data_IF_813550987606
#
_entry.id   IF_813550987606
#
_cell.length_a   1.000
_cell.length_b   1.000
_cell.length_c   1.000
_cell.angle_alpha   90.00
_cell.angle_beta   90.00
_cell.angle_gamma   90.00
#
_symmetry.space_group_name_H-M   'P 1'
#
loop_
_entity.id
_entity.type
_entity.pdbx_description
1 polymer ?
#
# COMPACT_ATOMS: atom_id res chain seq x y z
N UNK A 1 11.97 -21.75 17.98
CA UNK A 1 12.24 -21.36 17.04
C UNK A 1 11.15 -22.09 15.80
N UNK A 2 10.51 -21.39 15.50
CA UNK A 2 9.45 -21.89 14.17
C UNK A 2 10.79 -22.51 12.84
N UNK A 3 10.06 -23.34 12.06
CA UNK A 3 11.02 -23.16 10.94
C UNK A 3 10.41 -22.62 9.85
N UNK A 4 9.45 -21.51 10.09
CA UNK A 4 9.13 -20.63 9.41
C UNK A 4 9.88 -19.25 9.02
N UNK A 5 9.62 -18.96 7.67
CA UNK A 5 10.72 -17.63 7.79
C UNK A 5 9.16 -16.51 8.32
N UNK A 6 9.65 -15.28 9.31
CA UNK A 6 9.05 -13.96 8.87
C UNK A 6 8.96 -13.67 7.88
N UNK A 7 7.65 -12.99 7.63
CA UNK A 7 7.01 -12.51 6.50
C UNK A 7 6.75 -10.51 7.08
N UNK A 8 7.62 -10.25 6.06
CA UNK A 8 7.41 -8.50 6.33
C UNK A 8 6.79 -7.93 5.01
N UNK A 9 5.46 -7.58 4.51
CA UNK A 9 5.02 -6.92 3.19
C UNK A 9 4.73 -5.58 3.50
N UNK A 10 5.95 -4.64 2.50
CA UNK A 10 6.13 -3.06 2.92
C UNK A 10 5.42 -2.65 1.97
N UNK A 11 4.48 -1.62 2.28
CA UNK A 11 4.11 -0.76 0.66
C UNK A 11 3.67 0.32 1.27
N UNK A 12 3.97 1.05 -0.64
CA UNK A 12 3.78 2.61 -0.21
C UNK A 12 2.03 3.16 -0.90
N UNK A 13 1.69 4.23 -0.47
CA UNK A 13 0.80 4.86 -1.32
C UNK A 13 1.85 5.72 -2.26
N UNK A 14 1.01 5.43 -3.61
CA UNK A 14 1.65 6.28 -4.67
C UNK A 14 3.02 6.19 -5.27
N UNK A 15 4.14 5.56 -5.01
CA UNK A 15 5.39 4.99 -5.12
C UNK A 15 5.37 4.30 -6.55
N UNK A 16 5.27 4.86 -7.71
CA UNK A 16 6.06 4.69 -9.11
C UNK A 16 7.64 4.03 -8.80
N UNK A 17 7.42 3.83 -9.89
CA UNK A 17 9.51 3.21 -10.65
C UNK A 17 10.23 4.10 -10.70
N UNK A 18 10.31 5.50 -9.44
CA UNK A 18 10.83 6.42 -9.25
C UNK A 18 11.94 6.30 -8.14
N UNK A 19 12.57 4.89 -8.55
CA UNK A 19 13.89 4.41 -7.29
C UNK A 19 15.50 4.31 -7.96
N UNK A 20 15.99 4.57 -7.34
CA UNK A 20 17.62 4.18 -7.96
C UNK A 20 17.67 2.62 -8.64
N UNK A 21 17.35 2.00 -8.01
CA UNK A 21 16.83 0.62 -8.52
C UNK A 21 16.32 0.42 -9.90
N UNK A 22 15.39 1.44 -10.42
CA UNK A 22 14.59 1.45 -11.46
C UNK A 22 15.09 2.90 -12.27
N UNK A 23 16.44 2.96 -12.39
CA UNK A 23 17.14 4.06 -12.95
C UNK A 23 16.81 5.31 -12.44
N UNK A 24 16.37 5.88 -11.98
CA UNK A 24 15.31 6.97 -11.42
C UNK A 24 16.73 8.09 -10.06
N UNK A 25 16.73 8.80 -10.51
CA UNK A 25 17.65 9.94 -9.67
C UNK A 25 17.31 10.45 -8.41
N UNK A 26 17.31 9.46 -7.11
CA UNK A 26 16.96 9.90 -5.60
C UNK A 26 17.64 9.22 -4.65
N UNK A 27 17.69 10.00 -3.75
CA UNK A 27 18.42 9.04 -2.32
C UNK A 27 17.47 8.35 -1.72
N UNK A 28 17.87 6.47 -2.28
CA UNK A 28 16.95 5.61 -1.29
C UNK A 28 17.98 4.92 -0.66
N UNK A 29 18.90 4.65 -0.08
CA UNK A 29 19.85 3.85 0.26
C UNK A 29 19.42 2.69 0.78
N UNK A 30 18.37 2.78 1.67
CA UNK A 30 18.43 1.96 2.38
C UNK A 30 17.09 0.61 1.41
N UNK A 31 16.85 1.37 0.35
CA UNK A 31 15.71 0.34 -0.61
C UNK A 31 16.83 0.05 -1.56
N UNK A 32 18.00 1.13 -2.00
CA UNK A 32 18.74 0.44 -3.05
C UNK A 32 19.45 -1.02 -2.16
N UNK A 33 20.02 -0.92 -0.52
CA UNK A 33 20.55 -1.73 0.01
C UNK A 33 19.60 -3.23 -0.12
N UNK A 34 18.34 -3.43 0.10
CA UNK A 34 17.27 -4.31 -0.32
C UNK A 34 17.32 -4.97 -1.77
N UNK A 35 17.43 -3.74 -2.59
CA UNK A 35 17.12 -4.24 -4.30
C UNK A 35 18.42 -5.05 -4.24
N UNK A 36 19.62 -4.85 -3.70
CA UNK A 36 20.94 -5.22 -4.06
C UNK A 36 21.23 -6.75 -3.17
N UNK A 37 20.56 -6.80 -2.13
CA UNK A 37 20.10 -7.67 -1.14
C UNK A 37 19.02 -8.88 -2.12
N UNK A 38 18.64 -8.49 -2.71
CA UNK A 38 16.81 -9.51 -2.96
C UNK A 38 17.25 -9.58 -4.24
N UNK A 39 15.51 -9.50 -5.15
CA UNK A 39 15.24 -9.57 -6.33
C UNK A 39 14.48 -8.09 -6.73
N UNK A 40 14.69 -7.76 -7.68
CA UNK A 40 13.96 -6.37 -8.52
C UNK A 40 13.14 -6.98 -9.21
N UNK A 41 12.10 -6.75 -9.62
CA UNK A 41 10.67 -7.36 -10.88
C UNK A 41 10.78 -5.89 -11.09
N UNK A 42 11.46 -5.65 -12.55
CA UNK A 42 11.27 -5.00 -13.52
C UNK A 42 9.85 -4.77 -14.58
N UNK A 43 8.66 -6.09 -13.97
CA UNK A 43 7.77 -6.14 -14.49
C UNK A 43 6.50 -6.81 -13.79
N UNK A 44 5.92 -5.75 -12.57
CA UNK A 44 5.28 -5.98 -12.24
C UNK A 44 3.99 -4.58 -11.87
N UNK A 45 3.09 -5.09 -12.20
CA UNK A 45 2.10 -4.38 -11.88
C UNK A 45 0.83 -4.23 -11.09
N UNK A 46 0.21 -3.51 -10.55
CA UNK A 46 -1.11 -3.45 -10.20
C UNK A 46 -1.93 -3.82 -10.63
N UNK A 47 -3.35 -4.54 -10.07
CA UNK A 47 -4.41 -4.89 -10.75
C UNK A 47 -5.34 -4.01 -10.85
N UNK A 48 -5.14 -2.70 -10.51
CA UNK A 48 -5.99 -1.24 -10.84
C UNK A 48 -4.99 -0.49 -10.91
N UNK A 49 -5.88 0.79 -10.87
CA UNK A 49 -4.94 2.06 -10.60
C UNK A 49 -5.29 2.75 -9.99
N UNK A 50 -6.00 2.17 -8.51
CA UNK A 50 -6.75 2.74 -7.59
C UNK A 50 -6.23 2.00 -6.38
N UNK A 51 -6.07 2.76 -5.38
CA UNK A 51 -5.76 2.31 -4.01
C UNK A 51 -6.20 1.09 -3.68
N UNK A 52 -7.51 1.25 -3.58
CA UNK A 52 -8.48 0.01 -2.43
C UNK A 52 -8.40 -0.83 -3.17
N UNK A 53 -8.82 -0.58 -4.77
CA UNK A 53 -8.83 -2.00 -5.21
C UNK A 53 -7.72 -2.89 -5.53
N UNK A 54 -6.58 -2.04 -5.94
CA UNK A 54 -5.00 -2.75 -5.62
C UNK A 54 -4.32 -3.21 -4.19
N UNK A 55 -5.20 -2.98 -3.88
CA UNK A 55 -4.90 -3.45 -1.65
C UNK A 55 -5.71 -4.27 -1.69
N UNK A 56 -6.76 -4.39 -2.43
CA UNK A 56 -8.12 -5.72 -1.60
C UNK A 56 -7.25 -7.21 -2.60
N UNK A 57 -6.88 -6.41 -4.17
CA UNK A 57 -6.29 -7.45 -4.92
C UNK A 57 -4.54 -8.14 -4.27
N UNK A 58 -4.08 -7.11 -3.65
CA UNK A 58 -2.59 -7.90 -2.78
C UNK A 58 -3.17 -8.86 -1.13
N UNK A 59 -4.33 -8.26 -0.87
CA UNK A 59 -5.18 -9.11 0.12
C UNK A 59 -5.54 -10.17 0.45
N UNK A 60 -6.09 -10.25 -1.50
CA UNK A 60 -6.79 -11.55 -1.72
C UNK A 60 -6.67 -12.47 -2.49
N UNK A 61 -5.58 -12.13 -3.08
CA UNK A 61 -4.89 -12.93 -4.51
C UNK A 61 -5.61 -12.80 -5.52
N UNK A 62 -6.54 -12.15 -5.50
CA UNK A 62 -7.67 -12.43 -6.63
C UNK A 62 -8.00 -10.88 -7.71
N UNK A 63 -8.62 -10.67 -8.65
CA UNK A 63 -8.77 -9.31 -9.42
C UNK A 63 -9.84 -8.41 -8.64
N UNK A 64 -10.33 -7.33 -8.84
CA UNK A 64 -11.13 -6.19 -8.24
C UNK A 64 -12.31 -6.97 -9.36
N UNK A 65 -12.79 -7.42 -10.16
CA UNK A 65 -14.13 -7.68 -10.15
C UNK A 65 -14.35 -8.86 -10.00
N UNK A 66 -13.32 -9.41 -9.35
CA UNK A 66 -13.92 -11.02 -8.20
C UNK A 66 -13.49 -10.71 -6.82
N UNK A 67 -13.13 -9.80 -6.49
CA UNK A 67 -13.56 -9.82 -4.85
C UNK A 67 -14.08 -8.75 -4.43
N UNK A 68 -14.78 -7.80 -5.22
CA UNK A 68 -15.65 -6.79 -4.81
C UNK A 68 -15.55 -5.56 -4.81
N UNK A 69 -14.38 -5.35 -4.47
CA UNK A 69 -13.79 -4.15 -4.46
C UNK A 69 -12.98 -3.57 -5.35
N UNK A 70 -13.90 -2.79 -6.26
CA UNK A 70 -13.93 -2.12 -8.03
C UNK A 70 -13.95 -0.80 -7.39
N UNK A 71 -14.11 -0.40 -6.41
CA UNK A 71 -13.77 1.42 -6.46
C UNK A 71 -12.87 1.68 -4.59
N UNK A 72 -12.89 2.96 -4.39
CA UNK A 72 -12.61 3.33 -2.82
C UNK A 72 -13.50 2.95 -2.35
N UNK A 73 -12.49 2.54 -1.24
CA UNK A 73 -13.03 1.63 -0.04
C UNK A 73 -14.27 2.99 0.78
N UNK A 74 -13.77 4.26 0.20
CA UNK A 74 -14.89 5.29 1.29
C UNK A 74 -16.06 5.47 0.41
N UNK A 75 -16.23 5.28 -0.52
CA UNK A 75 -17.00 5.16 -1.94
C UNK A 75 -18.09 4.32 -2.10
N UNK A 76 -18.70 3.33 -1.24
CA UNK A 76 -19.55 2.52 -1.55
C UNK A 76 -19.37 1.18 -1.74
N UNK A 77 -17.66 0.90 -2.71
CA UNK A 77 -17.50 -0.89 -2.77
C UNK A 77 -17.10 -1.18 -1.51
N UNK A 78 -17.20 -2.31 -1.03
CA UNK A 78 -16.74 -3.27 -0.32
C UNK A 78 -16.44 -4.57 -1.05
N UNK A 79 -15.39 -5.38 -0.39
CA UNK A 79 -14.78 -6.74 -0.14
C UNK A 79 -16.21 -7.93 -0.34
N UNK A 80 -16.36 -8.63 -1.22
CA UNK A 80 -17.63 -9.63 -1.06
C UNK A 80 -17.72 -10.34 0.23
N UNK A 81 -18.53 -10.95 0.85
CA UNK A 81 -18.57 -11.21 2.38
C UNK A 81 -17.90 -12.67 2.80
N UNK A 82 -17.79 -13.49 1.39
CA UNK A 82 -16.96 -14.70 1.35
C UNK A 82 -15.22 -14.48 1.01
N UNK A 83 -14.78 -13.46 0.93
CA UNK A 83 -13.54 -13.48 0.47
C UNK A 83 -12.67 -13.29 2.04
N UNK A 84 -11.78 -14.77 1.58
CA UNK A 84 -10.67 -14.70 2.89
C UNK A 84 -9.55 -13.99 2.38
N UNK A 85 -9.02 -12.95 3.57
CA UNK A 85 -7.56 -12.32 3.64
C UNK A 85 -6.58 -12.93 3.75
N UNK A 86 -5.36 -12.66 2.84
CA UNK A 86 -3.63 -13.25 3.59
C UNK A 86 -3.40 -12.95 4.98
N UNK A 87 -3.55 -11.83 6.28
CA UNK A 87 -3.41 -12.67 7.07
C UNK A 87 -4.25 -13.72 7.46
N UNK A 88 -6.10 -13.90 7.45
CA UNK A 88 -6.07 -15.66 7.59
C UNK A 88 -5.77 -16.47 7.66
N UNK A 89 -5.28 -16.75 6.39
CA UNK A 89 -4.51 -17.71 5.49
C UNK A 89 -3.63 -17.87 6.66
N UNK A 90 -2.61 -16.77 6.95
CA UNK A 90 -1.29 -17.04 7.40
C UNK A 90 -1.51 -16.95 9.06
N UNK A 91 -2.56 -16.80 9.50
CA UNK A 91 -2.77 -17.13 10.73
C UNK A 91 -3.14 -18.45 10.94
N UNK A 92 -3.85 -19.25 10.12
CA UNK A 92 -4.45 -20.69 9.92
C UNK A 92 -2.97 -21.52 9.77
N UNK A 93 -2.03 -20.60 8.96
CA UNK A 93 -0.53 -21.34 9.07
C UNK A 93 0.48 -20.93 10.51
N UNK A 94 0.00 -20.66 11.40
CA UNK A 94 0.49 -20.36 12.26
C UNK A 94 1.78 -19.29 12.56
N UNK A 95 1.23 -18.12 12.07
CA UNK A 95 1.70 -17.20 11.84
C UNK A 95 0.81 -16.00 12.88
N UNK A 96 1.46 -14.92 13.91
CA UNK A 96 1.00 -14.05 14.48
C UNK A 96 1.36 -13.08 13.51
N UNK A 97 -0.21 -12.59 13.09
CA UNK A 97 -0.13 -11.34 11.88
C UNK A 97 -0.85 -9.92 12.59
N UNK A 98 0.07 -9.03 12.30
CA UNK A 98 0.43 -7.28 12.37
C UNK A 98 -0.04 -6.59 11.37
N UNK A 99 -0.97 -5.59 11.63
CA UNK A 99 -0.97 -4.05 10.44
C UNK A 99 -0.39 -2.91 11.46
N UNK A 100 0.89 -2.49 10.45
CA UNK A 100 1.29 -1.16 10.63
C UNK A 100 0.96 -0.30 9.66
N UNK A 101 0.10 0.61 10.22
CA UNK A 101 -0.07 2.19 9.23
C UNK A 101 -0.98 1.20 8.35
N UNK A 102 -1.22 2.29 7.02
CA UNK A 102 -2.23 1.95 6.00
C UNK A 102 -2.57 0.95 5.51
N UNK A 103 -3.40 0.34 5.76
CA UNK A 103 -4.41 -0.66 4.53
C UNK A 103 -5.62 -0.20 3.41
N UNK A 104 -6.14 1.04 3.73
CA UNK A 104 -7.06 1.57 2.21
C UNK A 104 -7.84 0.17 1.81
N UNK A 105 -8.29 -0.99 2.62
CA UNK A 105 -8.78 -1.80 2.11
C UNK A 105 -10.58 -1.50 2.14
N UNK A 106 -11.14 -1.04 3.70
CA UNK A 106 -12.06 -1.33 4.15
C UNK A 106 -12.18 -0.19 5.33
N UNK A 107 -13.20 0.38 5.61
CA UNK A 107 -13.69 1.36 6.94
C UNK A 107 -13.05 0.34 8.34
N UNK A 108 -13.71 -0.81 8.28
CA UNK A 108 -13.65 -1.51 9.30
C UNK A 108 -12.59 -2.55 9.74
N UNK A 109 -10.93 -1.45 9.65
CA UNK A 109 -9.90 -2.84 9.75
C UNK A 109 -10.46 -4.16 10.70
N UNK A 110 -11.19 -4.40 11.74
CA UNK A 110 -11.55 -5.50 12.24
C UNK A 110 -11.86 -6.28 11.15
N UNK A 111 -12.15 -6.10 10.18
CA UNK A 111 -12.26 -7.26 9.62
C UNK A 111 -11.65 -7.80 8.71
N UNK A 112 -10.46 -7.08 8.80
CA UNK A 112 -9.04 -7.62 8.05
C UNK A 112 -8.83 -9.13 8.14
N UNK A 113 -8.85 -9.66 9.73
CA UNK A 113 -8.17 -10.59 10.10
C UNK A 113 -7.13 -10.53 10.69
N UNK A 114 -6.73 -9.39 11.06
CA UNK A 114 -4.90 -9.26 11.36
C UNK A 114 -5.58 -9.24 12.96
N UNK A 115 -4.30 -9.81 14.08
CA UNK A 115 -3.94 -10.65 15.40
C UNK A 115 -4.38 -9.00 15.80
N UNK A 116 -3.60 -8.19 15.38
CA UNK A 116 -3.06 -7.20 15.80
C UNK A 116 -2.89 -5.78 15.05
N UNK A 117 -3.65 -4.77 15.50
CA UNK A 117 -3.28 -3.27 14.99
C UNK A 117 -2.85 -2.84 15.58
N UNK A 118 -1.74 -1.48 14.77
CA UNK A 118 -0.94 -1.08 15.29
C UNK A 118 -1.17 0.73 14.57
N UNK A 119 -2.07 1.34 14.94
CA UNK A 119 -2.59 2.35 14.65
C UNK A 119 -2.08 3.36 15.92
N UNK A 120 -2.01 4.51 15.83
CA UNK A 120 -1.68 5.40 17.14
C UNK A 120 -2.50 6.54 17.09
N UNK A 121 -3.29 7.22 16.09
CA UNK A 121 -3.93 7.83 16.24
C UNK A 121 -5.75 7.32 15.63
N UNK A 122 -6.64 7.76 16.22
CA UNK A 122 -7.83 7.63 16.44
C UNK A 122 -8.37 8.83 14.69
N UNK A 123 -8.88 7.98 13.95
CA UNK A 123 -9.62 8.50 12.64
C UNK A 123 -9.90 9.52 13.32
N UNK A 124 -9.76 10.64 12.86
CA UNK A 124 -10.50 12.30 12.97
C UNK A 124 -12.10 11.91 12.91
N UNK A 125 -12.50 12.27 13.82
CA UNK A 125 -14.51 11.95 13.44
C UNK A 125 -14.76 12.53 11.83
N UNK A 126 -14.04 13.10 11.78
CA UNK A 126 -14.28 14.60 10.37
C UNK A 126 -13.84 13.60 8.94
N UNK A 127 -13.30 12.79 9.35
CA UNK A 127 -11.88 12.18 8.22
C UNK A 127 -12.38 10.40 8.30
N UNK A 128 -12.96 10.22 7.20
CA UNK A 128 -13.05 8.68 6.83
C UNK A 128 -12.77 7.46 7.17
N UNK A 129 -12.95 7.03 8.27
CA UNK A 129 -12.33 5.73 8.75
C UNK A 129 -11.52 5.03 7.34
N UNK A 130 -11.67 4.70 6.18
CA UNK A 130 -10.70 4.09 5.14
C UNK A 130 -10.10 5.12 4.56
N UNK A 131 -9.21 6.22 4.99
CA UNK A 131 -8.43 7.03 3.90
C UNK A 131 -7.63 7.69 4.32
N UNK A 132 -7.51 7.82 5.85
CA UNK A 132 -5.99 7.65 6.47
C UNK A 132 -5.50 7.51 7.90
N UNK A 133 -4.92 5.90 7.46
CA UNK A 133 -3.88 5.89 8.82
C UNK A 133 -2.94 7.12 8.95
N UNK A 134 -3.22 7.59 10.08
CA UNK A 134 -2.50 9.40 9.98
C UNK A 134 -1.09 9.19 10.37
N UNK A 135 -0.93 8.05 10.39
CA UNK A 135 0.71 7.78 11.51
C UNK A 135 2.02 7.96 10.58
N UNK A 136 3.03 9.04 10.39
CA UNK A 136 4.00 9.30 9.55
C UNK A 136 4.81 7.93 9.43
N UNK A 137 5.47 7.90 8.40
CA UNK A 137 6.42 6.83 7.89
C UNK A 137 7.60 7.01 9.09
N UNK A 138 8.32 7.75 10.20
CA UNK A 138 8.65 7.70 11.34
C UNK A 138 7.90 6.75 11.76
N UNK A 139 6.50 7.20 12.84
CA UNK A 139 5.81 6.66 13.73
C UNK A 139 5.39 5.20 13.06
N UNK A 140 5.10 4.92 12.43
CA UNK A 140 4.88 3.64 11.76
C UNK A 140 6.49 2.82 11.91
N UNK A 141 7.75 3.39 11.11
CA UNK A 141 8.56 2.45 11.54
C UNK A 141 8.88 2.34 12.98
N UNK A 142 9.43 3.74 13.70
CA UNK A 142 9.78 3.72 15.09
C UNK A 142 8.54 2.73 15.70
N UNK A 143 7.40 2.21 15.74
CA UNK A 143 6.48 1.72 16.29
C UNK A 143 7.06 -0.28 16.21
N UNK A 144 7.35 -0.20 14.48
CA UNK A 144 7.46 -1.48 14.02
C UNK A 144 8.96 -2.25 14.78
N UNK A 145 9.75 -1.05 14.79
CA UNK A 145 10.98 -1.37 15.37
C UNK A 145 11.02 -1.64 17.07
N UNK A 146 10.25 -0.92 17.80
CA UNK A 146 9.42 -1.32 18.99
C UNK A 146 9.21 -2.84 19.32
N UNK A 147 8.65 -2.98 18.83
CA UNK A 147 7.66 -4.57 18.70
C UNK A 147 8.68 -5.70 18.11
N UNK A 148 9.62 -5.23 17.46
CA UNK A 148 10.35 -6.15 17.07
C UNK A 148 11.36 -6.31 18.25
N UNK A 149 11.92 -5.25 18.47
CA UNK A 149 13.72 -5.08 19.72
C UNK A 149 12.46 -5.83 21.27
N UNK A 150 11.48 -5.83 21.44
CA UNK A 150 10.52 -5.95 22.27
C UNK A 150 10.06 -7.41 22.20
N UNK A 151 10.63 -8.06 21.08
CA UNK A 151 9.71 -9.72 21.12
C UNK A 151 8.46 -9.79 20.55
N UNK A 152 7.69 -8.64 20.81
CA UNK A 152 6.26 -8.57 20.59
C UNK A 152 5.52 -8.94 19.08
N UNK A 153 6.32 -9.65 18.42
CA UNK A 153 5.86 -9.89 17.17
C UNK A 153 5.44 -11.12 16.77
N UNK A 154 5.73 -12.14 17.76
CA UNK A 154 5.43 -13.62 17.73
C UNK A 154 6.98 -14.57 16.71
N UNK A 155 6.44 -15.92 16.95
CA UNK A 155 7.61 -16.19 15.79
C UNK A 155 6.74 -17.66 15.51
N UNK A 156 6.19 -17.76 14.36
CA UNK A 156 6.70 -16.88 13.11
C UNK A 156 5.98 -15.60 13.06
N UNK A 157 5.81 -14.62 12.37
CA UNK A 157 5.04 -13.37 12.12
C UNK A 157 5.09 -12.56 10.68
N UNK A 158 3.68 -12.44 10.68
CA UNK A 158 3.40 -11.97 9.37
C UNK A 158 3.48 -9.95 9.96
N UNK A 159 4.33 -8.99 8.70
CA UNK A 159 3.62 -7.85 9.32
C UNK A 159 3.57 -7.33 7.82
N UNK A 160 2.42 -6.63 7.94
CA UNK A 160 1.90 -6.06 6.59
C UNK A 160 2.04 -4.36 7.26
N UNK A 161 3.07 -3.51 6.42
CA UNK A 161 3.54 -1.91 6.85
C UNK A 161 2.86 -1.62 6.10
N UNK A 162 2.68 -0.13 5.84
CA UNK A 162 1.55 0.72 5.11
C UNK A 162 2.63 2.29 5.39
N UNK A 163 2.98 3.05 4.19
CA UNK A 163 3.72 4.43 4.37
C UNK A 163 2.10 5.11 3.79
N UNK A 164 2.24 6.46 3.89
CA UNK A 164 1.40 7.63 3.09
C UNK A 164 1.94 8.43 2.39
N UNK A 165 3.20 8.69 2.61
CA UNK A 165 3.72 10.13 2.55
C UNK A 165 3.86 10.54 1.28
N UNK A 166 3.98 9.99 0.38
CA UNK A 166 4.27 10.10 -0.98
C UNK A 166 2.66 10.23 -1.59
N UNK A 167 1.75 10.23 -1.17
CA UNK A 167 0.12 10.38 -1.23
C UNK A 167 0.58 12.43 -1.37
N UNK A 168 -0.66 12.59 -2.38
CA UNK A 168 -1.48 13.96 -2.65
C UNK A 168 -1.84 13.99 -1.33
N UNK A 169 -1.41 15.60 -0.72
CA UNK A 169 -2.68 15.70 0.19
C UNK A 169 -4.12 16.04 -0.71
N UNK A 170 -4.93 15.65 0.49
CA UNK A 170 -6.06 16.40 0.35
C UNK A 170 -6.30 18.15 0.54
N UNK A 171 -6.82 19.23 -0.20
CA UNK A 171 -7.17 20.49 -0.19
C UNK A 171 -8.62 20.54 0.14
N UNK A 172 -8.65 22.07 0.82
CA UNK A 172 -10.00 22.11 1.27
C UNK A 172 -11.25 22.11 0.30
N UNK A 173 -11.19 22.10 -0.94
CA UNK A 173 -12.02 21.64 -2.30
C UNK A 173 -12.20 20.09 -2.56
N UNK A 174 -11.92 19.51 -1.85
CA UNK A 174 -11.40 17.65 -1.68
C UNK A 174 -10.69 17.38 -3.20
N UNK A 175 -9.66 17.87 -3.76
CA UNK A 175 -8.88 17.46 -4.06
C UNK A 175 -7.69 17.39 -3.70
N UNK A 176 -7.21 16.00 -4.29
CA UNK A 176 -5.60 15.94 -3.89
C UNK A 176 -4.57 16.64 -4.68
N UNK A 177 -3.44 17.40 -3.80
CA UNK A 177 -2.39 17.88 -4.79
C UNK A 177 -1.28 18.17 -3.91
N UNK A 178 -0.28 18.35 -4.53
CA UNK A 178 1.01 18.50 -3.83
C UNK A 178 1.08 19.46 -2.77
N UNK A 179 1.57 18.70 -1.64
CA UNK A 179 1.35 19.09 0.18
C UNK A 179 2.14 20.94 -0.12
N UNK A 180 2.71 21.43 -1.21
CA UNK A 180 3.27 22.59 -1.54
C UNK A 180 3.25 22.90 -2.95
N UNK A 181 3.55 24.07 -3.45
CA UNK A 181 4.60 24.89 -4.35
C UNK A 181 5.73 23.89 -5.30
N UNK A 182 6.10 23.33 -4.22
CA UNK A 182 7.98 22.70 -3.91
C UNK A 182 7.58 21.62 -5.65
N UNK A 183 6.73 21.65 -5.85
CA UNK A 183 6.33 20.52 -7.05
C UNK A 183 5.88 21.38 -8.22
N UNK A 184 6.25 21.11 -9.90
CA UNK A 184 6.27 21.44 -10.68
C UNK A 184 5.31 20.21 -11.07
N UNK A 185 4.17 20.05 -11.68
CA UNK A 185 3.39 19.00 -12.11
C UNK A 185 4.31 18.61 -13.55
N UNK A 186 4.61 17.23 -14.21
CA UNK A 186 5.47 16.79 -14.92
C UNK A 186 4.74 17.22 -16.27
N UNK A 187 5.07 17.88 -17.28
CA UNK A 187 4.67 18.11 -18.74
C UNK A 187 4.10 16.66 -19.16
N UNK A 188 2.61 16.33 -19.35
CA UNK A 188 2.19 15.00 -19.73
C UNK A 188 2.44 15.12 -21.06
N UNK A 189 2.97 16.06 -21.96
CA UNK A 189 4.05 15.39 -23.50
C UNK A 189 5.25 15.32 -23.62
N UNK A 190 6.07 15.35 -22.11
CA UNK A 190 6.93 15.10 -22.10
C UNK A 190 7.34 13.69 -21.13
N UNK A 191 6.19 13.02 -20.71
CA UNK A 191 6.04 11.74 -19.86
C UNK A 191 6.39 10.55 -20.84
N UNK A 192 7.39 9.80 -20.83
CA UNK A 192 8.04 8.55 -21.51
C UNK A 192 7.08 7.28 -21.41
N UNK A 193 6.61 7.13 -22.04
CA UNK A 193 5.91 5.64 -21.65
C UNK A 193 6.74 4.58 -21.80
N UNK A 194 6.51 3.54 -20.54
CA UNK A 194 6.99 2.52 -20.34
C UNK A 194 6.61 1.40 -21.97
N UNK A 195 8.07 0.88 -22.43
CA UNK A 195 8.07 0.07 -23.91
C UNK A 195 6.78 -0.77 -23.73
N UNK A 196 6.30 -1.48 -22.50
CA UNK A 196 5.61 -2.53 -22.79
C UNK A 196 4.00 -1.87 -22.29
N UNK A 197 3.98 -0.79 -22.68
CA UNK A 197 2.28 0.15 -22.51
C UNK A 197 2.35 0.22 -24.16
N UNK A 198 0.59 0.45 -24.77
CA UNK A 198 0.90 0.40 -25.93
C UNK A 198 1.13 1.92 -26.01
N UNK A 199 1.70 2.18 -26.90
CA UNK A 199 2.16 4.09 -27.13
C UNK A 199 1.31 4.27 -28.38
N UNK A 200 -0.16 4.15 -28.15
CA UNK A 200 -0.97 4.53 -29.23
C UNK A 200 -1.44 5.83 -28.38
N UNK A 201 -1.04 6.99 -28.97
CA UNK A 201 -1.28 8.60 -28.59
C UNK A 201 -2.50 8.63 -29.22
N UNK A 202 -3.10 7.63 -30.13
CA UNK A 202 -4.22 7.63 -31.17
C UNK A 202 -5.34 7.40 -30.84
N UNK A 203 -5.30 6.99 -29.74
CA UNK A 203 -6.97 6.12 -28.70
C UNK A 203 -7.91 7.63 -29.16
N UNK A 204 -7.96 8.32 -30.71
CA UNK A 204 -9.08 8.95 -30.77
C UNK A 204 -10.81 8.37 -29.87
N UNK A 205 -11.12 8.82 -28.61
CA UNK A 205 -12.66 8.60 -28.42
C UNK A 205 -13.39 9.35 -28.89
N UNK A 206 -13.77 8.38 -29.84
CA UNK A 206 -14.93 8.77 -30.94
C UNK A 206 -16.25 8.50 -30.07
N UNK A 207 -16.62 9.60 -29.27
CA UNK A 207 -17.59 9.40 -28.26
C UNK A 207 -18.90 10.55 -29.35
#
# INVERSE_FOLDING_TARGET
>A
MSDHPNICLVHCHDLGRYLVCYDFDVDTPRIDSLASNGAVLENAFATAPQCSPSRASLQTGRHPHENGLVGLAHDEPTLNDDESLLPEYLSVAGYETHLFGLQHVTEHPDRLGFDKLHSERHLSPDVPPSVHEIDRACEVSERFADCLGDGDLGDPFFASIGFFELHRLEADDGRFRFADDRYEPADPEAVETLPYLPADRTMSVGI
#
